data_IF_576739034181
#
_entry.id   IF_576739034181
#
_cell.length_a   1.000
_cell.length_b   1.000
_cell.length_c   1.000
_cell.angle_alpha   90.00
_cell.angle_beta   90.00
_cell.angle_gamma   90.00
#
_symmetry.space_group_name_H-M   'P 1'
#
loop_
_entity.id
_entity.type
_entity.pdbx_description
1 polymer ?
2 polymer ?
3 non-polymer ?
4 non-polymer ?
5 non-polymer ?
6 water ?
#
# COMPACT_ATOMS: atom_id res chain seq x y z
N UNK A 6 -5.72 -1.95 -18.40
CA UNK A 6 -6.70 -0.84 -18.63
C UNK A 6 -6.36 0.35 -17.73
N UNK A 7 -7.31 1.25 -17.51
CA UNK A 7 -6.99 2.50 -16.79
C UNK A 7 -7.05 2.20 -15.28
N UNK A 8 -6.21 2.89 -14.52
CA UNK A 8 -6.01 2.61 -13.09
C UNK A 8 -6.96 3.41 -12.23
N UNK A 9 -6.64 3.53 -10.96
CA UNK A 9 -7.56 4.14 -9.98
C UNK A 9 -7.35 5.63 -9.85
N UNK A 10 -6.31 6.15 -10.51
CA UNK A 10 -5.94 7.63 -10.43
C UNK A 10 -6.07 8.21 -11.87
N UNK A 11 -6.58 7.33 -12.79
CA UNK A 11 -6.79 7.71 -14.20
C UNK A 11 -7.68 8.95 -14.25
N UNK A 12 -7.14 10.08 -14.76
CA UNK A 12 -7.90 11.31 -14.96
C UNK A 12 -9.26 10.99 -15.60
N UNK A 13 -10.33 11.56 -15.06
CA UNK A 13 -11.67 11.38 -15.67
C UNK A 13 -12.28 12.75 -15.96
N UNK B 9 -14.57 17.51 2.87
CA UNK B 9 -15.75 18.37 2.88
C UNK B 9 -17.08 17.61 2.99
N UNK B 10 -17.29 16.56 2.17
CA UNK B 10 -18.55 15.81 2.23
C UNK B 10 -18.39 14.29 2.03
N UNK B 11 -18.56 13.46 3.09
CA UNK B 11 -18.75 13.82 4.51
C UNK B 11 -17.46 14.37 5.14
N UNK B 12 -17.59 15.08 6.26
CA UNK B 12 -16.43 15.70 6.91
C UNK B 12 -15.84 14.85 8.03
N UNK B 13 -16.64 13.92 8.60
CA UNK B 13 -16.26 13.04 9.69
C UNK B 13 -16.87 11.64 9.49
N UNK B 14 -16.16 10.58 9.90
CA UNK B 14 -16.69 9.21 9.87
C UNK B 14 -16.41 8.53 11.17
N UNK B 15 -17.27 7.60 11.58
CA UNK B 15 -17.02 6.79 12.75
C UNK B 15 -16.64 5.42 12.17
N UNK B 16 -15.50 4.87 12.60
CA UNK B 16 -14.96 3.64 12.08
C UNK B 16 -14.30 2.87 13.21
N UNK B 17 -15.00 1.87 13.71
CA UNK B 17 -14.50 1.09 14.83
C UNK B 17 -14.42 1.96 16.07
N UNK B 18 -13.31 1.85 16.82
CA UNK B 18 -13.16 2.64 18.05
C UNK B 18 -12.69 4.08 17.84
N UNK B 19 -12.78 4.60 16.62
CA UNK B 19 -12.38 5.97 16.34
C UNK B 19 -13.38 6.74 15.51
N UNK B 20 -13.46 8.04 15.77
CA UNK B 20 -14.16 9.05 15.01
C UNK B 20 -12.99 9.70 14.24
N UNK B 21 -13.10 9.86 12.91
CA UNK B 21 -11.97 10.36 12.10
C UNK B 21 -12.36 11.50 11.18
N UNK B 22 -11.54 12.56 11.13
CA UNK B 22 -11.80 13.67 10.19
C UNK B 22 -11.40 13.24 8.79
N UNK B 23 -12.24 13.54 7.82
CA UNK B 23 -11.95 13.20 6.41
C UNK B 23 -11.09 14.33 5.81
N UNK B 24 -10.32 14.02 4.77
CA UNK B 24 -9.46 15.03 4.12
C UNK B 24 -10.11 15.49 2.81
N UNK B 25 -10.84 14.58 2.15
CA UNK B 25 -11.43 14.90 0.82
C UNK B 25 -12.86 14.35 0.74
N UNK B 26 -13.62 14.85 -0.22
CA UNK B 26 -14.98 14.36 -0.43
C UNK B 26 -14.93 13.01 -1.15
N UNK B 27 -15.98 12.22 -0.96
CA UNK B 27 -16.11 10.92 -1.59
C UNK B 27 -17.57 10.80 -2.02
N UNK B 28 -17.84 10.22 -3.19
CA UNK B 28 -19.21 10.19 -3.69
C UNK B 28 -20.14 9.15 -3.08
N UNK B 29 -20.43 9.28 -1.79
CA UNK B 29 -21.43 8.38 -1.17
C UNK B 29 -22.81 8.72 -1.75
N UNK B 30 -23.78 7.77 -1.80
CA UNK B 30 -25.10 8.01 -2.43
C UNK B 30 -25.80 9.30 -1.99
N UNK B 31 -26.63 9.86 -2.87
CA UNK B 31 -27.33 11.15 -2.59
C UNK B 31 -27.80 11.22 -1.14
N UNK B 32 -28.59 10.24 -0.69
CA UNK B 32 -29.15 10.31 0.69
C UNK B 32 -28.02 10.49 1.71
N UNK B 33 -26.89 9.80 1.49
CA UNK B 33 -25.72 9.90 2.41
C UNK B 33 -24.75 10.98 1.92
N UNK B 34 -25.00 11.55 0.74
CA UNK B 34 -24.04 12.52 0.16
C UNK B 34 -23.95 13.79 1.00
N UNK B 35 -25.08 14.43 1.30
CA UNK B 35 -25.03 15.73 2.02
C UNK B 35 -24.94 15.49 3.54
N UNK B 36 -24.86 14.23 3.96
CA UNK B 36 -24.70 13.92 5.41
C UNK B 36 -23.29 14.31 5.85
N UNK B 37 -23.11 14.97 7.01
CA UNK B 37 -21.79 15.43 7.46
C UNK B 37 -21.00 14.31 8.13
N UNK B 38 -21.67 13.44 8.89
CA UNK B 38 -21.01 12.34 9.56
C UNK B 38 -21.59 11.02 9.08
N UNK B 39 -20.73 10.04 8.75
CA UNK B 39 -21.20 8.72 8.35
C UNK B 39 -20.72 7.69 9.38
N UNK B 40 -21.53 6.65 9.61
CA UNK B 40 -21.19 5.61 10.58
C UNK B 40 -20.88 4.38 9.76
N UNK B 41 -19.64 3.90 9.82
CA UNK B 41 -19.24 2.78 9.00
C UNK B 41 -19.05 1.53 9.82
N UNK B 42 -19.47 0.38 9.28
CA UNK B 42 -19.19 -0.88 9.95
C UNK B 42 -17.69 -1.16 9.67
N UNK B 43 -16.93 -1.47 10.74
CA UNK B 43 -15.50 -1.67 10.58
C UNK B 43 -15.10 -2.99 9.90
N UNK B 44 -16.06 -3.90 9.71
CA UNK B 44 -15.77 -5.20 9.10
C UNK B 44 -16.30 -5.33 7.68
N UNK B 45 -17.53 -4.85 7.39
CA UNK B 45 -18.08 -4.93 6.05
C UNK B 45 -18.04 -3.61 5.28
N UNK B 46 -17.74 -2.49 5.96
CA UNK B 46 -17.60 -1.17 5.37
C UNK B 46 -18.91 -0.54 4.89
N UNK B 47 -20.04 -1.09 5.35
CA UNK B 47 -21.37 -0.55 5.05
C UNK B 47 -21.47 0.85 5.68
N UNK B 48 -22.02 1.83 4.95
CA UNK B 48 -22.23 3.19 5.45
C UNK B 48 -23.69 3.34 5.93
N UNK B 49 -23.87 3.91 7.14
CA UNK B 49 -25.15 4.11 7.81
C UNK B 49 -25.25 5.54 8.38
N UNK B 50 -26.49 6.06 8.58
CA UNK B 50 -26.66 7.46 8.97
C UNK B 50 -26.62 7.76 10.43
N UNK B 51 -26.68 6.76 11.31
CA UNK B 51 -26.68 7.03 12.74
C UNK B 51 -26.01 5.95 13.56
N UNK B 52 -25.66 6.29 14.81
CA UNK B 52 -25.05 5.38 15.76
C UNK B 52 -26.00 4.23 16.13
N UNK B 53 -27.32 4.50 16.21
CA UNK B 53 -28.32 3.49 16.55
C UNK B 53 -28.41 2.44 15.46
N UNK B 54 -28.44 2.87 14.21
CA UNK B 54 -28.47 1.98 13.06
C UNK B 54 -27.19 1.13 13.02
N UNK B 55 -26.02 1.74 13.34
CA UNK B 55 -24.75 1.03 13.40
C UNK B 55 -24.77 0.00 14.49
N UNK B 56 -25.30 0.34 15.69
CA UNK B 56 -25.35 -0.61 16.80
C UNK B 56 -26.23 -1.81 16.45
N UNK B 57 -27.34 -1.57 15.74
CA UNK B 57 -28.22 -2.65 15.32
C UNK B 57 -27.54 -3.51 14.26
N UNK B 58 -26.83 -2.89 13.33
CA UNK B 58 -26.07 -3.60 12.29
C UNK B 58 -25.01 -4.49 12.91
N UNK B 59 -24.29 -3.98 13.91
CA UNK B 59 -23.23 -4.74 14.55
C UNK B 59 -23.72 -6.04 15.18
N UNK B 60 -25.01 -6.10 15.57
CA UNK B 60 -25.56 -7.33 16.15
C UNK B 60 -25.86 -8.38 15.06
N UNK B 61 -26.16 -7.95 13.83
CA UNK B 61 -26.44 -8.90 12.75
C UNK B 61 -25.20 -9.24 11.92
N UNK B 62 -24.23 -8.32 11.83
CA UNK B 62 -23.04 -8.49 10.99
C UNK B 62 -22.24 -9.69 11.42
N UNK B 63 -22.03 -10.61 10.51
CA UNK B 63 -21.35 -11.85 10.82
C UNK B 63 -19.85 -11.81 10.60
N UNK B 64 -19.32 -10.78 9.92
CA UNK B 64 -17.89 -10.74 9.61
C UNK B 64 -17.02 -10.12 10.69
N UNK B 65 -15.88 -10.77 11.03
CA UNK B 65 -14.89 -10.24 11.96
C UNK B 65 -13.51 -10.04 11.26
N UNK B 66 -13.49 -10.13 9.92
CA UNK B 66 -12.33 -9.94 9.04
C UNK B 66 -12.82 -9.71 7.61
N UNK B 67 -11.97 -9.14 6.72
CA UNK B 67 -12.41 -8.89 5.34
C UNK B 67 -12.93 -10.16 4.66
N UNK B 68 -13.87 -10.03 3.70
CA UNK B 68 -14.44 -11.22 3.05
C UNK B 68 -13.52 -11.81 1.99
N UNK B 69 -12.36 -12.34 2.41
CA UNK B 69 -11.38 -12.88 1.49
C UNK B 69 -10.45 -13.81 2.26
N UNK B 70 -9.60 -14.60 1.56
CA UNK B 70 -8.66 -15.47 2.26
C UNK B 70 -7.42 -14.67 2.69
N UNK B 71 -6.78 -15.14 3.73
CA UNK B 71 -5.63 -14.52 4.30
C UNK B 71 -4.40 -14.90 3.49
N UNK B 72 -3.88 -13.97 2.67
CA UNK B 72 -2.66 -14.25 1.90
C UNK B 72 -1.40 -14.18 2.78
N UNK B 73 -1.44 -13.45 3.91
CA UNK B 73 -0.28 -13.25 4.75
C UNK B 73 -0.70 -13.18 6.20
N UNK B 74 0.06 -13.82 7.09
CA UNK B 74 -0.19 -13.69 8.51
C UNK B 74 1.10 -13.87 9.27
N UNK B 75 1.41 -12.95 10.17
CA UNK B 75 2.56 -13.06 11.06
C UNK B 75 2.25 -12.29 12.29
N UNK B 76 2.31 -12.96 13.45
CA UNK B 76 1.99 -12.36 14.73
C UNK B 76 0.51 -11.83 14.71
N UNK B 77 0.28 -10.57 15.01
CA UNK B 77 -1.04 -9.99 15.01
C UNK B 77 -1.33 -9.23 13.69
N UNK B 78 -0.61 -9.50 12.61
CA UNK B 78 -0.79 -8.77 11.33
C UNK B 78 -1.21 -9.73 10.21
N UNK B 79 -2.24 -9.36 9.45
CA UNK B 79 -2.70 -10.14 8.32
C UNK B 79 -2.89 -9.26 7.07
N UNK B 80 -2.81 -9.88 5.89
CA UNK B 80 -3.13 -9.24 4.63
C UNK B 80 -4.17 -10.15 3.96
N UNK B 81 -5.28 -9.59 3.51
CA UNK B 81 -6.31 -10.37 2.82
C UNK B 81 -6.29 -9.94 1.37
N UNK B 82 -6.33 -10.92 0.46
CA UNK B 82 -6.31 -10.62 -0.96
C UNK B 82 -7.76 -10.59 -1.46
N UNK B 83 -8.34 -9.41 -1.54
CA UNK B 83 -9.75 -9.24 -1.91
C UNK B 83 -9.90 -9.02 -3.42
N UNK B 84 -10.71 -9.83 -4.09
CA UNK B 84 -10.90 -9.71 -5.54
C UNK B 84 -12.13 -8.79 -5.81
N UNK B 85 -11.93 -7.70 -6.53
CA UNK B 85 -13.01 -6.78 -6.87
C UNK B 85 -14.11 -7.42 -7.71
N UNK B 86 -13.78 -8.46 -8.47
CA UNK B 86 -14.74 -9.21 -9.29
C UNK B 86 -15.52 -10.28 -8.47
N UNK B 87 -15.19 -10.44 -7.16
CA UNK B 87 -15.82 -11.42 -6.29
C UNK B 87 -16.52 -10.71 -5.13
N UNK B 88 -15.80 -9.91 -4.34
CA UNK B 88 -16.39 -9.17 -3.22
C UNK B 88 -16.61 -7.74 -3.68
N UNK B 89 -17.40 -7.60 -4.74
CA UNK B 89 -17.63 -6.32 -5.40
C UNK B 89 -18.15 -5.22 -4.47
N UNK B 90 -19.25 -5.46 -3.75
CA UNK B 90 -19.82 -4.45 -2.85
C UNK B 90 -18.81 -3.99 -1.80
N UNK B 91 -18.10 -4.93 -1.16
CA UNK B 91 -17.08 -4.60 -0.15
C UNK B 91 -16.00 -3.73 -0.77
N UNK B 92 -15.54 -4.08 -1.97
CA UNK B 92 -14.50 -3.31 -2.66
C UNK B 92 -14.98 -1.92 -3.09
N UNK B 93 -16.26 -1.76 -3.43
CA UNK B 93 -16.81 -0.45 -3.79
C UNK B 93 -16.91 0.42 -2.51
N UNK B 94 -17.29 -0.21 -1.38
CA UNK B 94 -17.34 0.45 -0.06
C UNK B 94 -15.92 0.85 0.39
N UNK B 95 -14.92 0.00 0.14
CA UNK B 95 -13.52 0.29 0.44
C UNK B 95 -13.05 1.48 -0.41
N UNK B 96 -13.43 1.52 -1.67
CA UNK B 96 -13.07 2.65 -2.55
C UNK B 96 -13.69 3.97 -2.10
N UNK B 97 -14.94 3.91 -1.60
CA UNK B 97 -15.59 5.10 -1.07
C UNK B 97 -14.85 5.58 0.18
N UNK B 98 -14.45 4.62 1.06
CA UNK B 98 -13.68 4.93 2.27
C UNK B 98 -12.31 5.54 1.92
N UNK B 99 -11.57 4.94 0.98
CA UNK B 99 -10.26 5.42 0.57
C UNK B 99 -10.30 6.82 -0.06
N UNK B 100 -11.40 7.16 -0.79
CA UNK B 100 -11.53 8.47 -1.42
C UNK B 100 -11.59 9.60 -0.41
N UNK B 101 -11.99 9.31 0.82
CA UNK B 101 -12.01 10.34 1.88
C UNK B 101 -10.57 10.75 2.26
N UNK B 102 -9.56 10.01 1.79
CA UNK B 102 -8.15 10.27 2.21
C UNK B 102 -7.21 10.28 1.00
N UNK B 103 -7.72 10.02 -0.20
CA UNK B 103 -6.89 10.09 -1.44
C UNK B 103 -7.57 11.07 -2.40
N UNK B 104 -6.90 12.18 -2.71
CA UNK B 104 -7.52 13.23 -3.55
C UNK B 104 -7.59 12.80 -5.01
N UNK B 105 -6.65 11.97 -5.45
CA UNK B 105 -6.59 11.68 -6.90
C UNK B 105 -7.10 10.27 -7.25
N UNK B 106 -7.63 9.53 -6.29
CA UNK B 106 -8.26 8.23 -6.62
C UNK B 106 -9.56 8.56 -7.37
N UNK B 107 -9.73 7.96 -8.55
CA UNK B 107 -10.92 8.27 -9.38
C UNK B 107 -11.80 7.02 -9.53
N UNK B 108 -11.27 5.85 -9.20
CA UNK B 108 -12.04 4.61 -9.42
C UNK B 108 -12.75 4.20 -8.14
N UNK B 109 -14.06 4.03 -8.20
CA UNK B 109 -14.82 3.55 -7.05
C UNK B 109 -15.90 2.53 -7.41
N UNK B 110 -16.27 2.41 -8.70
CA UNK B 110 -17.36 1.52 -9.08
C UNK B 110 -16.93 0.32 -9.89
N UNK B 111 -16.08 0.54 -10.89
CA UNK B 111 -15.60 -0.54 -11.74
C UNK B 111 -14.39 -1.22 -11.10
N UNK B 112 -14.63 -1.86 -9.96
CA UNK B 112 -13.60 -2.52 -9.17
C UNK B 112 -13.23 -3.92 -9.66
N UNK B 113 -14.05 -4.52 -10.56
CA UNK B 113 -13.84 -5.88 -11.05
C UNK B 113 -12.40 -6.17 -11.57
N UNK B 114 -11.71 -5.30 -12.34
CA UNK B 114 -10.34 -5.63 -12.79
C UNK B 114 -9.25 -5.45 -11.71
N UNK B 115 -9.62 -5.21 -10.44
CA UNK B 115 -8.63 -4.92 -9.40
C UNK B 115 -8.57 -5.91 -8.27
N UNK B 116 -7.38 -6.04 -7.67
CA UNK B 116 -7.18 -6.79 -6.44
C UNK B 116 -6.99 -5.76 -5.32
N UNK B 117 -7.46 -6.04 -4.11
CA UNK B 117 -7.32 -5.12 -2.98
C UNK B 117 -6.67 -5.88 -1.83
N UNK B 118 -5.45 -5.52 -1.44
CA UNK B 118 -4.73 -6.17 -0.38
C UNK B 118 -5.03 -5.40 0.87
N UNK B 119 -5.89 -5.98 1.73
CA UNK B 119 -6.33 -5.30 2.95
C UNK B 119 -5.51 -5.70 4.15
N UNK B 120 -4.88 -4.72 4.78
CA UNK B 120 -4.02 -4.95 5.92
C UNK B 120 -4.81 -4.81 7.23
N UNK B 121 -4.64 -5.75 8.15
CA UNK B 121 -5.33 -5.70 9.44
C UNK B 121 -4.40 -5.92 10.63
N UNK B 122 -4.76 -5.33 11.77
CA UNK B 122 -4.08 -5.56 13.05
C UNK B 122 -5.14 -6.30 13.86
N UNK B 123 -4.76 -7.45 14.38
CA UNK B 123 -5.73 -8.39 14.97
C UNK B 123 -5.72 -8.50 16.48
N UNK B 124 -6.93 -8.59 17.05
CA UNK B 124 -7.03 -8.82 18.49
C UNK B 124 -8.28 -9.68 18.81
N UNK B 125 -8.69 -9.77 20.10
CA UNK B 125 -9.84 -10.58 20.48
C UNK B 125 -11.16 -10.06 19.93
N UNK B 126 -11.21 -8.79 19.44
CA UNK B 126 -12.44 -8.26 18.83
C UNK B 126 -12.48 -8.45 17.29
N UNK B 127 -11.42 -8.98 16.70
CA UNK B 127 -11.37 -9.20 15.26
C UNK B 127 -10.14 -8.66 14.56
N UNK B 128 -10.19 -8.63 13.23
CA UNK B 128 -9.14 -8.15 12.33
C UNK B 128 -9.53 -6.76 11.92
N UNK B 129 -8.90 -5.75 12.53
CA UNK B 129 -9.25 -4.37 12.28
C UNK B 129 -8.47 -3.81 11.10
N UNK B 130 -9.20 -3.18 10.19
CA UNK B 130 -8.66 -2.61 8.97
C UNK B 130 -7.72 -1.44 9.29
N UNK B 131 -6.48 -1.57 8.85
CA UNK B 131 -5.47 -0.53 9.04
C UNK B 131 -5.31 0.30 7.74
N UNK B 132 -5.37 -0.40 6.62
CA UNK B 132 -5.24 0.23 5.31
C UNK B 132 -5.25 -0.82 4.23
N UNK B 133 -4.86 -0.40 3.01
CA UNK B 133 -4.87 -1.31 1.88
C UNK B 133 -4.02 -0.72 0.74
N UNK B 134 -3.84 -1.53 -0.30
CA UNK B 134 -3.35 -1.09 -1.57
C UNK B 134 -4.09 -1.89 -2.62
N UNK B 135 -4.53 -1.20 -3.68
CA UNK B 135 -5.17 -1.85 -4.83
C UNK B 135 -4.12 -2.03 -5.93
N UNK B 136 -4.41 -2.92 -6.88
CA UNK B 136 -3.52 -3.20 -7.98
C UNK B 136 -4.37 -3.73 -9.13
N UNK B 137 -4.05 -3.35 -10.38
CA UNK B 137 -4.79 -3.87 -11.54
C UNK B 137 -4.34 -5.31 -11.74
N UNK B 138 -5.25 -6.24 -12.05
CA UNK B 138 -4.84 -7.63 -12.32
C UNK B 138 -3.93 -7.68 -13.57
N UNK B 139 -4.27 -6.89 -14.59
CA UNK B 139 -3.48 -6.83 -15.82
C UNK B 139 -3.26 -5.38 -16.16
N UNK B 140 -2.04 -4.88 -15.94
CA UNK B 140 -1.73 -3.49 -16.18
C UNK B 140 -0.69 -3.33 -17.28
N UNK B 141 -1.06 -2.66 -18.39
CA UNK B 141 -0.15 -2.46 -19.51
C UNK B 141 1.06 -1.59 -19.14
N UNK B 142 0.93 -0.74 -18.10
CA UNK B 142 2.02 0.11 -17.64
C UNK B 142 2.89 -0.54 -16.54
N UNK B 143 2.53 -1.75 -16.08
CA UNK B 143 3.24 -2.47 -15.02
C UNK B 143 3.22 -1.73 -13.69
N UNK B 144 2.11 -1.05 -13.38
CA UNK B 144 1.96 -0.37 -12.10
C UNK B 144 1.74 -1.45 -11.04
N UNK B 145 2.64 -1.57 -10.03
CA UNK B 145 2.47 -2.61 -9.02
C UNK B 145 1.53 -2.20 -7.85
N UNK B 146 1.12 -0.92 -7.88
CA UNK B 146 0.17 -0.32 -6.91
C UNK B 146 -0.65 0.75 -7.66
N UNK B 147 -1.98 0.70 -7.59
CA UNK B 147 -2.84 1.76 -8.15
C UNK B 147 -3.05 2.82 -7.08
N UNK B 148 -3.58 2.41 -5.93
CA UNK B 148 -3.79 3.32 -4.79
C UNK B 148 -3.33 2.65 -3.49
N UNK B 149 -2.78 3.46 -2.57
CA UNK B 149 -2.34 2.94 -1.25
C UNK B 149 -2.75 3.92 -0.15
N UNK B 150 -3.36 3.38 0.89
CA UNK B 150 -3.83 4.26 1.97
C UNK B 150 -3.74 3.58 3.34
N UNK B 151 -3.23 4.31 4.32
CA UNK B 151 -3.21 3.85 5.72
C UNK B 151 -4.08 4.86 6.47
N UNK B 152 -5.01 4.37 7.30
CA UNK B 152 -5.95 5.28 7.99
C UNK B 152 -5.18 6.23 8.91
N UNK B 153 -5.61 7.50 9.06
CA UNK B 153 -4.84 8.48 9.88
C UNK B 153 -4.31 8.03 11.24
N UNK B 154 -5.13 7.32 12.02
CA UNK B 154 -4.75 6.85 13.38
C UNK B 154 -3.69 5.74 13.35
N UNK B 155 -3.41 5.21 12.16
CA UNK B 155 -2.39 4.14 12.01
C UNK B 155 -1.17 4.63 11.19
N UNK B 156 -1.22 5.87 10.72
CA UNK B 156 -0.08 6.42 9.91
C UNK B 156 1.17 6.61 10.79
N UNK B 157 2.35 6.57 10.17
CA UNK B 157 3.66 6.74 10.86
C UNK B 157 3.89 5.61 11.88
N UNK B 158 3.57 4.37 11.52
CA UNK B 158 3.83 3.18 12.37
C UNK B 158 4.52 2.06 11.57
N UNK B 159 4.88 2.31 10.31
CA UNK B 159 5.58 1.30 9.49
C UNK B 159 4.65 0.43 8.66
N UNK B 160 3.34 0.67 8.76
CA UNK B 160 2.35 -0.09 7.95
C UNK B 160 2.45 0.25 6.46
N UNK B 161 2.64 1.53 6.13
CA UNK B 161 2.78 1.94 4.72
C UNK B 161 4.01 1.33 4.09
N UNK B 162 5.12 1.34 4.82
CA UNK B 162 6.35 0.69 4.31
C UNK B 162 6.10 -0.80 4.10
N UNK B 163 5.41 -1.44 5.05
CA UNK B 163 5.07 -2.89 4.94
C UNK B 163 4.31 -3.13 3.65
N UNK B 164 3.25 -2.34 3.41
CA UNK B 164 2.46 -2.57 2.22
C UNK B 164 3.24 -2.29 0.96
N UNK B 165 4.08 -1.24 0.97
CA UNK B 165 4.90 -0.96 -0.21
C UNK B 165 5.85 -2.12 -0.49
N UNK B 166 6.48 -2.64 0.55
CA UNK B 166 7.41 -3.76 0.44
C UNK B 166 6.66 -5.00 -0.06
N UNK B 167 5.43 -5.21 0.45
CA UNK B 167 4.60 -6.35 0.03
C UNK B 167 4.29 -6.23 -1.47
N UNK B 168 3.99 -5.02 -1.94
CA UNK B 168 3.69 -4.80 -3.36
C UNK B 168 4.88 -5.15 -4.22
N UNK B 169 6.11 -4.86 -3.75
CA UNK B 169 7.33 -5.23 -4.49
C UNK B 169 7.62 -6.71 -4.41
N UNK B 170 7.23 -7.38 -3.30
CA UNK B 170 7.40 -8.84 -3.21
C UNK B 170 6.59 -9.53 -4.29
N UNK B 171 5.37 -9.07 -4.55
CA UNK B 171 4.51 -9.65 -5.57
C UNK B 171 5.02 -9.37 -6.98
N UNK B 172 5.31 -8.10 -7.30
CA UNK B 172 5.75 -7.78 -8.66
C UNK B 172 7.12 -8.40 -8.97
N UNK B 173 8.02 -8.53 -7.98
CA UNK B 173 9.30 -9.17 -8.23
C UNK B 173 9.13 -10.70 -8.40
N UNK B 174 8.26 -11.35 -7.60
CA UNK B 174 8.03 -12.79 -7.76
C UNK B 174 7.35 -13.10 -9.11
N UNK B 175 6.62 -12.13 -9.70
CA UNK B 175 6.04 -12.33 -11.02
C UNK B 175 6.98 -11.83 -12.16
N UNK B 176 8.29 -11.80 -11.87
CA UNK B 176 9.39 -11.46 -12.77
C UNK B 176 9.48 -10.10 -13.43
N UNK B 177 8.61 -9.13 -13.08
CA UNK B 177 8.66 -7.81 -13.74
C UNK B 177 8.80 -6.64 -12.76
N UNK B 178 9.62 -5.62 -13.10
CA UNK B 178 9.77 -4.46 -12.22
C UNK B 178 8.54 -3.57 -12.38
N UNK B 179 8.13 -2.95 -11.29
CA UNK B 179 6.95 -2.10 -11.31
C UNK B 179 7.16 -0.81 -10.56
N UNK B 180 6.16 0.04 -10.58
CA UNK B 180 6.21 1.33 -9.95
C UNK B 180 4.80 1.70 -9.50
N UNK B 181 4.65 2.57 -8.48
CA UNK B 181 3.33 3.05 -8.11
C UNK B 181 2.68 3.86 -9.24
N UNK B 182 1.36 3.78 -9.35
CA UNK B 182 0.64 4.63 -10.32
C UNK B 182 0.76 6.08 -9.85
N UNK B 183 0.92 6.99 -10.80
CA UNK B 183 1.04 8.43 -10.47
C UNK B 183 -0.32 9.11 -10.70
N UNK B 184 -0.60 10.26 -10.06
CA UNK B 184 0.40 10.99 -9.27
C UNK B 184 0.67 10.49 -7.84
N UNK B 185 1.85 10.77 -7.31
CA UNK B 185 2.11 10.43 -5.90
C UNK B 185 1.70 11.63 -5.04
N UNK B 186 0.94 11.40 -3.99
CA UNK B 186 0.63 12.49 -3.02
C UNK B 186 1.92 12.95 -2.34
N UNK B 187 1.88 14.03 -1.59
CA UNK B 187 3.07 14.50 -0.84
C UNK B 187 3.58 13.38 0.08
N UNK B 188 2.68 12.74 0.83
CA UNK B 188 3.05 11.65 1.76
C UNK B 188 3.60 10.46 0.94
N UNK B 189 3.00 10.17 -0.20
CA UNK B 189 3.48 9.09 -1.08
C UNK B 189 4.90 9.34 -1.56
N UNK B 190 5.17 10.57 -1.99
CA UNK B 190 6.53 10.95 -2.45
C UNK B 190 7.54 10.66 -1.32
N UNK B 191 7.26 11.13 -0.11
CA UNK B 191 8.18 10.92 1.04
C UNK B 191 8.30 9.44 1.36
N UNK B 192 7.17 8.74 1.38
CA UNK B 192 7.16 7.31 1.78
C UNK B 192 7.90 6.43 0.76
N UNK B 193 7.64 6.62 -0.53
CA UNK B 193 8.26 5.78 -1.56
C UNK B 193 9.78 6.02 -1.60
N UNK B 194 10.20 7.28 -1.50
CA UNK B 194 11.65 7.61 -1.54
C UNK B 194 12.35 6.98 -0.33
N UNK B 195 11.73 7.06 0.84
CA UNK B 195 12.32 6.45 2.06
C UNK B 195 12.41 4.94 1.90
N UNK B 196 11.39 4.35 1.29
CA UNK B 196 11.42 2.89 1.02
C UNK B 196 12.57 2.62 0.06
N UNK B 197 12.55 3.28 -1.10
CA UNK B 197 13.61 3.02 -2.10
C UNK B 197 15.01 3.22 -1.54
N UNK B 198 15.22 4.30 -0.75
CA UNK B 198 16.52 4.56 -0.18
C UNK B 198 16.93 3.46 0.77
N UNK B 199 16.01 3.02 1.64
CA UNK B 199 16.33 1.98 2.63
C UNK B 199 16.61 0.68 1.94
N UNK B 200 15.82 0.30 0.93
CA UNK B 200 16.06 -0.93 0.18
C UNK B 200 17.38 -0.93 -0.54
N UNK B 201 17.70 0.18 -1.24
CA UNK B 201 18.96 0.25 -1.99
C UNK B 201 20.14 0.19 -1.06
N UNK B 202 20.10 0.94 0.07
CA UNK B 202 21.19 0.96 1.03
C UNK B 202 21.42 -0.42 1.64
N UNK B 203 20.35 -1.11 2.05
CA UNK B 203 20.49 -2.45 2.63
C UNK B 203 20.95 -3.45 1.57
N UNK B 204 20.51 -3.29 0.31
CA UNK B 204 20.96 -4.14 -0.79
C UNK B 204 22.47 -3.93 -1.06
N UNK B 205 22.94 -2.67 -1.14
CA UNK B 205 24.38 -2.42 -1.38
C UNK B 205 25.22 -2.97 -0.23
N UNK B 206 24.72 -2.90 1.01
CA UNK B 206 25.43 -3.43 2.16
C UNK B 206 25.65 -4.94 2.03
N UNK B 207 24.65 -5.66 1.54
CA UNK B 207 24.73 -7.15 1.45
C UNK B 207 25.46 -7.59 0.18
N UNK B 208 25.63 -6.67 -0.77
CA UNK B 208 26.32 -7.00 -2.06
C UNK B 208 27.67 -6.30 -2.10
N UNK B 209 28.48 -6.46 -1.04
CA UNK B 209 29.80 -5.77 -0.98
C UNK B 209 30.70 -6.26 -2.11
N UNK B 210 30.76 -7.57 -2.33
CA UNK B 210 31.67 -8.13 -3.35
C UNK B 210 30.97 -8.10 -4.72
N UNK B 211 30.48 -6.93 -5.14
CA UNK B 211 29.85 -6.81 -6.48
C UNK B 211 29.78 -5.35 -6.91
N UNK B 212 30.43 -4.99 -8.02
CA UNK B 212 30.26 -3.62 -8.57
C UNK B 212 28.86 -3.62 -9.18
N UNK B 213 27.84 -3.42 -8.36
CA UNK B 213 26.42 -3.55 -8.84
C UNK B 213 26.09 -2.49 -9.88
N UNK B 214 25.00 -2.70 -10.62
CA UNK B 214 24.56 -1.72 -11.64
C UNK B 214 23.09 -1.37 -11.38
N UNK B 215 22.59 -0.31 -12.01
CA UNK B 215 21.14 0.04 -11.87
C UNK B 215 20.32 -1.16 -12.34
N UNK B 216 20.76 -1.82 -13.43
CA UNK B 216 20.03 -2.96 -13.95
C UNK B 216 20.02 -4.09 -12.93
N UNK B 217 21.16 -4.40 -12.30
CA UNK B 217 21.22 -5.46 -11.30
C UNK B 217 20.40 -5.11 -10.04
N UNK B 218 20.47 -3.83 -9.60
CA UNK B 218 19.68 -3.35 -8.46
C UNK B 218 18.19 -3.49 -8.77
N UNK B 219 17.78 -3.17 -10.01
CA UNK B 219 16.40 -3.30 -10.40
C UNK B 219 15.90 -4.74 -10.36
N UNK B 220 16.74 -5.70 -10.79
CA UNK B 220 16.33 -7.11 -10.76
C UNK B 220 16.25 -7.67 -9.34
N UNK B 221 17.22 -7.37 -8.50
CA UNK B 221 17.25 -7.82 -7.12
C UNK B 221 16.13 -7.25 -6.24
N UNK B 222 15.61 -6.05 -6.57
CA UNK B 222 14.63 -5.38 -5.72
C UNK B 222 13.24 -5.26 -6.28
N UNK B 223 13.12 -5.34 -7.61
CA UNK B 223 11.83 -5.12 -8.25
C UNK B 223 11.49 -3.66 -8.46
N UNK B 224 12.38 -2.75 -8.04
CA UNK B 224 12.18 -1.33 -8.23
C UNK B 224 12.59 -1.00 -9.66
N UNK B 225 11.74 -0.29 -10.40
CA UNK B 225 12.07 -0.01 -11.81
C UNK B 225 13.33 0.89 -11.97
N UNK B 226 14.06 0.76 -13.11
CA UNK B 226 15.33 1.51 -13.25
C UNK B 226 15.25 3.02 -13.01
N UNK B 227 14.21 3.68 -13.50
CA UNK B 227 14.06 5.12 -13.31
C UNK B 227 13.91 5.49 -11.83
N UNK B 228 13.21 4.67 -11.04
CA UNK B 228 13.07 4.95 -9.60
C UNK B 228 14.37 4.70 -8.87
N UNK B 229 15.14 3.68 -9.27
CA UNK B 229 16.45 3.44 -8.66
C UNK B 229 17.39 4.59 -9.03
N UNK B 230 17.34 5.04 -10.28
CA UNK B 230 18.18 6.16 -10.74
C UNK B 230 17.85 7.41 -9.88
N UNK B 231 16.54 7.76 -9.72
CA UNK B 231 16.15 8.89 -8.89
C UNK B 231 16.66 8.74 -7.45
N UNK B 232 16.52 7.55 -6.89
CA UNK B 232 16.96 7.29 -5.51
C UNK B 232 18.46 7.46 -5.37
N UNK B 233 19.22 6.91 -6.31
CA UNK B 233 20.69 7.02 -6.27
C UNK B 233 21.09 8.49 -6.42
N UNK B 234 20.32 9.27 -7.22
CA UNK B 234 20.57 10.70 -7.37
C UNK B 234 20.32 11.38 -6.02
N UNK B 235 19.20 11.05 -5.34
CA UNK B 235 18.91 11.59 -3.99
C UNK B 235 20.03 11.22 -2.99
N UNK B 236 20.54 9.99 -3.08
CA UNK B 236 21.61 9.54 -2.17
C UNK B 236 23.00 10.10 -2.56
N UNK B 237 23.11 10.79 -3.71
CA UNK B 237 24.37 11.36 -4.21
C UNK B 237 25.42 10.28 -4.48
N UNK B 238 24.96 9.18 -5.10
CA UNK B 238 25.80 8.05 -5.49
C UNK B 238 25.84 7.87 -7.01
N UNK B 239 25.57 8.93 -7.79
CA UNK B 239 25.63 8.83 -9.24
C UNK B 239 26.72 9.74 -9.74
N UNK B 240 27.45 9.26 -10.74
CA UNK B 240 28.42 10.05 -11.47
C UNK B 240 28.26 9.72 -12.95
N UNK B 241 28.68 10.65 -13.81
CA UNK B 241 28.63 10.45 -15.24
C UNK B 241 29.94 10.97 -15.79
N UNK B 242 30.62 10.15 -16.53
CA UNK B 242 31.86 10.55 -17.19
C UNK B 242 31.56 10.54 -18.72
N UNK B 243 31.07 9.41 -19.24
CA UNK B 243 30.96 9.36 -20.73
C UNK B 243 29.66 8.77 -21.29
N UNK B 244 29.44 7.47 -21.14
CA UNK B 244 28.27 6.84 -21.82
C UNK B 244 27.03 6.82 -20.93
N UNK B 245 27.17 6.33 -19.70
CA UNK B 245 25.97 6.19 -18.83
C UNK B 245 26.37 6.42 -17.37
N UNK B 246 25.38 6.44 -16.48
CA UNK B 246 25.65 6.68 -15.04
C UNK B 246 26.47 5.55 -14.44
N UNK B 247 27.45 5.88 -13.59
CA UNK B 247 28.17 4.88 -12.84
C UNK B 247 27.74 5.11 -11.38
N UNK B 248 27.66 4.02 -10.62
CA UNK B 248 27.30 4.14 -9.21
C UNK B 248 28.55 4.28 -8.37
N UNK B 249 28.63 5.37 -7.58
CA UNK B 249 29.72 5.59 -6.66
C UNK B 249 29.15 5.31 -5.27
N UNK B 250 29.62 4.26 -4.61
CA UNK B 250 29.16 3.96 -3.26
C UNK B 250 29.68 4.96 -2.26
N UNK B 251 28.80 5.52 -1.43
CA UNK B 251 29.17 6.39 -0.35
C UNK B 251 29.12 5.47 0.88
N UNK B 252 30.26 4.81 1.17
CA UNK B 252 30.42 3.82 2.24
C UNK B 252 29.87 4.18 3.59
N UNK B 253 30.08 5.42 4.07
CA UNK B 253 29.58 5.79 5.38
C UNK B 253 28.05 5.87 5.43
N UNK B 254 27.42 6.25 4.29
CA UNK B 254 25.97 6.30 4.19
C UNK B 254 25.43 4.88 4.31
N UNK B 255 26.04 3.92 3.60
CA UNK B 255 25.63 2.53 3.60
C UNK B 255 25.81 1.89 4.99
N UNK B 256 27.03 2.01 5.55
CA UNK B 256 27.39 1.41 6.84
C UNK B 256 26.61 1.99 8.01
N UNK B 257 26.32 3.31 7.98
CA UNK B 257 25.58 3.93 9.06
C UNK B 257 24.10 3.60 9.01
N UNK B 258 23.53 3.42 7.81
CA UNK B 258 22.10 3.05 7.71
C UNK B 258 21.90 1.65 8.32
N UNK B 259 22.80 0.72 7.98
CA UNK B 259 22.76 -0.63 8.50
C UNK B 259 22.95 -0.66 10.01
N UNK B 260 23.73 0.28 10.59
CA UNK B 260 23.93 0.39 12.03
C UNK B 260 22.68 0.92 12.72
N UNK B 261 21.99 1.86 12.09
CA UNK B 261 20.76 2.40 12.64
C UNK B 261 19.67 1.31 12.63
N UNK B 262 19.63 0.49 11.56
CA UNK B 262 18.70 -0.62 11.39
C UNK B 262 18.90 -1.70 12.45
N UNK B 263 20.16 -2.00 12.81
CA UNK B 263 20.46 -3.02 13.82
C UNK B 263 19.99 -2.63 15.22
N UNK B 264 19.89 -1.32 15.53
CA UNK B 264 19.43 -0.87 16.84
C UNK B 264 17.95 -0.54 16.88
N UNK B 265 17.44 0.09 15.81
CA UNK B 265 16.03 0.41 15.62
C UNK B 265 15.56 -0.68 14.66
N UNK B 266 15.09 -1.80 15.19
CA UNK B 266 14.61 -2.90 14.36
C UNK B 266 13.36 -2.46 13.56
N UNK B 267 12.93 -3.26 12.60
CA UNK B 267 11.74 -3.00 11.82
C UNK B 267 10.74 -3.99 12.41
N UNK B 268 9.92 -3.54 13.36
CA UNK B 268 8.99 -4.47 14.01
C UNK B 268 7.91 -4.98 13.06
N UNK B 269 7.43 -4.10 12.16
CA UNK B 269 6.44 -4.50 11.19
C UNK B 269 7.26 -4.75 9.95
N UNK B 270 7.48 -6.02 9.58
CA UNK B 270 8.35 -6.33 8.45
C UNK B 270 7.79 -7.54 7.70
N UNK B 271 7.73 -7.43 6.36
CA UNK B 271 7.22 -8.51 5.51
C UNK B 271 8.17 -9.69 5.61
N UNK B 272 7.67 -10.86 6.04
CA UNK B 272 8.47 -12.07 6.11
C UNK B 272 8.01 -12.94 4.94
N UNK B 273 8.87 -13.17 3.94
CA UNK B 273 8.45 -13.94 2.76
C UNK B 273 7.96 -15.35 3.06
N UNK B 274 8.43 -15.93 4.18
CA UNK B 274 8.00 -17.26 4.61
C UNK B 274 6.58 -17.28 5.18
N UNK B 275 5.95 -16.12 5.37
CA UNK B 275 4.60 -16.06 5.92
C UNK B 275 3.51 -15.75 4.86
N UNK B 276 3.88 -15.74 3.56
CA UNK B 276 2.88 -15.60 2.50
C UNK B 276 2.32 -16.99 2.30
N UNK B 277 1.01 -17.11 2.21
CA UNK B 277 0.35 -18.40 2.02
C UNK B 277 0.40 -18.89 0.57
N UNK B 278 0.47 -17.94 -0.37
CA UNK B 278 0.64 -18.17 -1.80
C UNK B 278 1.34 -16.97 -2.38
N UNK B 279 2.31 -17.25 -3.27
CA UNK B 279 3.22 -16.27 -3.87
C UNK B 279 3.16 -16.41 -5.40
N UNK B 280 3.25 -15.29 -6.15
CA UNK B 280 3.26 -15.42 -7.62
C UNK B 280 4.46 -16.21 -8.13
N UNK B 281 4.29 -16.78 -9.30
CA UNK B 281 5.27 -17.57 -10.01
C UNK B 281 4.97 -17.33 -11.52
N UNK B 282 6.01 -17.16 -12.35
CA UNK B 282 5.80 -17.02 -13.80
C UNK B 282 5.46 -18.42 -14.32
N UNK B 283 4.36 -18.56 -15.03
CA UNK B 283 3.94 -19.85 -15.55
C UNK B 283 4.87 -20.34 -16.71
N UNK B 284 5.12 -21.66 -16.78
CA UNK B 284 5.98 -22.27 -17.80
C UNK B 284 5.49 -21.93 -19.22
X LIG C 1 6.93 13.28 7.44
X LIG C 1 8.13 12.85 7.06
X LIG C 1 8.48 11.66 6.58
X LIG C 1 7.43 10.83 6.53
X LIG C 1 6.13 11.13 6.89
X LIG C 1 5.89 12.43 7.37
X LIG C 1 4.69 12.86 7.76
X LIG C 1 5.32 10.02 6.72
X LIG C 1 6.12 9.10 6.26
X LIG C 1 7.42 9.52 6.13
X LIG C 1 8.56 8.73 5.70
X LIG C 1 9.53 8.46 6.84
X LIG C 1 10.85 8.34 6.31
X LIG C 1 9.00 7.12 7.33
X LIG C 1 10.01 6.44 8.10
X LIG C 1 10.40 6.85 9.56
X LIG C 1 11.08 8.19 9.50
X LIG C 1 9.18 6.86 10.35
X LIG C 1 11.42 5.83 10.03
X LIG C 1 8.69 6.42 6.01
X LIG C 1 8.09 7.47 5.25
X LIG C 1 7.72 5.28 6.11
X LIG C 1 6.66 5.65 7.01
X LIG C 1 5.43 4.76 7.40
X LIG C 1 5.57 3.42 6.76
X LIG C 1 5.19 4.76 8.82
X LIG C 1 4.29 5.51 6.61
X LIG C 1 2.71 5.37 6.62
X LIG C 1 2.17 6.65 7.14
X LIG C 1 2.34 4.20 7.39
X LIG C 1 2.34 5.19 5.12
X LIG C 1 1.26 6.50 3.40
X LIG C 1 2.54 6.23 4.17
X LIG C 1 0.74 5.18 2.83
X LIG C 1 1.56 7.47 2.25
X LIG C 1 0.21 7.13 4.34
X LIG C 1 0.71 8.35 4.87
X LIG C 1 -1.15 7.37 3.69
X LIG C 1 -1.92 6.44 3.51
X LIG C 1 -1.45 8.63 3.40
X LIG C 1 -2.74 9.02 2.85
X LIG C 1 -2.93 8.56 1.43
X LIG C 1 -1.73 8.89 0.57
X LIG C 1 -1.44 10.04 0.29
X LIG C 1 -0.98 7.84 0.21
X LIG C 1 -0.85 7.32 -1.15
X LIG C 1 -0.81 8.34 -2.27
X LIG C 1 0.61 8.11 -3.38
X LIG C 1 0.16 6.59 -4.30
X LIG C 1 -1.30 6.57 -4.74
X LIG C 1 -2.14 6.01 -4.06
X LIG D 1 -20.97 -5.04 8.88
X LIG E 1 4.37 -8.58 12.78
X LIG E 1 4.98 -7.83 13.81
X LIG E 1 4.90 -8.17 11.43
X LIG E 1 6.33 -8.14 11.41
X LIG E 1 4.30 -8.99 10.30
X LIG E 1 5.24 -9.32 9.31
#
# INVERSE_FOLDING_TARGET
QTARKSTGGKAPRKQLATK
GSPPDPQVRCPSVIEFGKYEIHTWYSSPYPQEYSRLPKLYLCEFCLKYMKSRTILQQHMKKCGWFHPPANEIYRKNNISVFEVDGNVSTIYCQNLCLLAKLFLDHKTLYYDVEPFLFYVLTQNDVKGCHLVGYFSKEKHCQQKYNVSCIMILPQYQRKGYGRFLIDFSYLLSKREGQAGSPEKPLSDLGRLSYMAYWKSVILECLYHQNDKQISIKKLSKLTGICPQDITSTLHHLRMLDFRSDQFVIIRREKLIQDHMAKLQLNLRPVDVDPECLRWTPVIVSNS
CMC N1A C2A N3A C4A C5A C6A N6A N7A C8A N9A C1B C2B O2B C3B O3B P3B O7A O8A O9A C4B O4B C5B O5B P1A O1A O2A O3A P2A O4A O5A O6A CBP CCP CDP CEP CAP OAP C9P O9P N8P C7P C6P C5P O5P N4P C3P C2P S1P C1 C2 O21
ZN ZN
GOL C1 O1 C2 O2 C3 O3
#
